data_IF_813179231912
#
_entry.id   IF_813179231912
#
_cell.length_a   1.000
_cell.length_b   1.000
_cell.length_c   1.000
_cell.angle_alpha   90.00
_cell.angle_beta   90.00
_cell.angle_gamma   90.00
#
_symmetry.space_group_name_H-M   'P 1'
#
loop_
_entity.id
_entity.type
_entity.pdbx_description
1 polymer ?
#
# COMPACT_ATOMS: atom_id res chain seq x y z
N UNK A 1 -24.36 -0.68 -11.77
CA UNK A 1 -22.69 -0.36 -12.11
C UNK A 1 -22.00 -1.50 -11.35
N UNK A 2 -21.65 -2.61 -11.56
CA UNK A 2 -20.90 -3.84 -11.29
C UNK A 2 -18.94 -3.20 -11.35
N UNK A 3 -19.36 -4.25 -10.27
CA UNK A 3 -17.45 -3.65 -9.02
C UNK A 3 -16.48 -5.13 -9.49
N UNK A 4 -15.34 -5.25 -9.81
CA UNK A 4 -14.34 -6.34 -10.20
C UNK A 4 -13.51 -5.69 -9.09
N UNK A 5 -13.46 -6.91 -8.17
CA UNK A 5 -12.20 -6.24 -7.10
C UNK A 5 -10.84 -7.37 -6.90
N UNK A 6 -9.95 -7.16 -7.43
CA UNK A 6 -8.84 -8.37 -6.90
C UNK A 6 -8.71 -9.03 -6.00
N UNK A 7 -8.50 -10.44 -5.48
CA UNK A 7 -8.59 -11.25 -4.46
C UNK A 7 -9.73 -12.18 -4.02
N UNK A 8 -9.80 -12.36 -2.96
CA UNK A 8 -11.18 -12.87 -2.44
C UNK A 8 -12.00 -12.39 -1.57
N UNK A 9 -11.63 -11.27 -1.09
CA UNK A 9 -12.71 -10.43 -0.08
C UNK A 9 -13.09 -9.00 -0.89
N UNK A 10 -13.94 -9.24 -0.73
CA UNK A 10 -15.39 -7.57 -1.24
C UNK A 10 -15.06 -7.08 0.41
N UNK A 11 -14.30 -5.86 -0.25
CA UNK A 11 -14.52 -4.80 0.71
C UNK A 11 -15.97 -3.89 0.71
N UNK A 12 -16.94 -4.02 2.25
CA UNK A 12 -17.86 -2.98 1.68
C UNK A 12 -18.10 -2.09 0.83
N UNK A 13 -18.86 -2.36 0.14
CA UNK A 13 -19.56 -1.52 -0.99
C UNK A 13 -20.23 -0.05 -0.17
N UNK A 14 -19.70 0.85 -0.66
CA UNK A 14 -20.47 2.01 -0.68
C UNK A 14 -21.74 2.17 -0.88
N UNK A 15 -23.02 2.25 -0.47
CA UNK A 15 -24.21 2.84 -1.13
C UNK A 15 -23.89 4.26 -2.09
N UNK A 16 -22.99 4.85 -3.01
CA UNK A 16 -23.39 5.74 -3.57
C UNK A 16 -24.80 6.39 -3.88
N UNK A 17 -25.40 7.56 -3.23
CA UNK A 17 -26.28 8.20 -3.78
C UNK A 17 -26.28 9.14 -4.75
N UNK A 18 -26.67 9.50 -5.87
CA UNK A 18 -27.51 11.10 -5.86
C UNK A 18 -28.80 9.96 -6.78
N UNK A 19 -29.09 8.63 -7.41
CA UNK A 19 -29.89 8.79 -8.14
C UNK A 19 -29.45 6.39 -7.80
N UNK A 20 -30.56 6.18 -7.06
CA UNK A 20 -30.59 4.76 -6.19
C UNK A 20 -29.64 3.76 -7.49
N UNK A 21 -28.72 2.93 -7.19
CA UNK A 21 -28.47 2.00 -7.93
C UNK A 21 -27.34 1.34 -6.90
N UNK A 22 -27.97 0.41 -6.27
CA UNK A 22 -27.04 -0.89 -5.65
C UNK A 22 -25.71 -1.15 -6.54
N UNK A 23 -24.53 -0.81 -6.20
CA UNK A 23 -23.34 -1.29 -6.77
C UNK A 23 -23.49 -2.68 -6.51
N UNK A 24 -23.14 -3.55 -7.48
CA UNK A 24 -23.28 -4.84 -7.37
C UNK A 24 -21.51 -5.44 -7.40
N UNK A 25 -20.95 -5.92 -7.03
CA UNK A 25 -19.62 -6.57 -7.49
C UNK A 25 -19.06 -8.01 -6.76
N UNK A 26 -18.54 -7.97 -7.20
CA UNK A 26 -17.59 -9.77 -7.11
C UNK A 26 -15.98 -9.36 -6.48
N UNK A 27 -15.55 -10.36 -5.93
CA UNK A 27 -13.95 -10.58 -5.98
C UNK A 27 -13.44 -11.77 -6.43
N UNK A 28 -12.31 -11.65 -7.22
CA UNK A 28 -11.54 -12.01 -8.55
C UNK A 28 -10.29 -12.77 -8.18
N UNK A 29 -10.43 -14.18 -7.54
CA UNK A 29 -8.88 -14.36 -7.23
C UNK A 29 -8.29 -14.07 -8.51
N UNK A 30 -6.80 -13.79 -8.31
CA UNK A 30 -5.82 -13.04 -9.80
C UNK A 30 -6.71 -12.17 -10.90
N UNK A 31 -7.43 -11.85 -10.40
CA UNK A 31 -8.71 -11.12 -11.52
C UNK A 31 -7.48 -9.90 -12.12
N UNK A 32 -6.32 -9.30 -11.97
CA UNK A 32 -5.38 -8.83 -12.94
C UNK A 32 -4.59 -9.78 -14.31
N UNK A 33 -5.09 -10.82 -13.95
CA UNK A 33 -4.52 -11.72 -15.22
C UNK A 33 -5.58 -12.13 -16.24
N UNK A 34 -7.05 -11.66 -15.52
CA UNK A 34 -8.25 -12.85 -15.77
C UNK A 34 -9.35 -10.96 -16.51
N UNK A 35 -9.17 -9.82 -16.10
CA UNK A 35 -9.83 -8.90 -16.16
C UNK A 35 -8.78 -7.74 -16.69
N UNK A 36 -9.13 -7.06 -18.05
CA UNK A 36 -9.09 -5.90 -18.07
C UNK A 36 -9.11 -4.48 -17.39
N UNK A 37 -10.46 -4.13 -16.78
CA UNK A 37 -10.36 -3.61 -15.67
C UNK A 37 -9.35 -3.76 -14.49
N UNK A 38 -9.42 -4.76 -13.96
CA UNK A 38 -8.95 -5.09 -12.90
C UNK A 38 -7.01 -4.76 -12.71
N UNK A 39 -6.50 -5.34 -14.26
CA UNK A 39 -5.40 -5.49 -14.96
C UNK A 39 -4.53 -3.48 -14.89
N UNK A 40 -5.98 -2.49 -15.50
CA UNK A 40 -5.51 -1.45 -15.78
C UNK A 40 -5.96 -0.22 -14.37
N UNK A 41 -6.37 -1.09 -13.33
CA UNK A 41 -6.32 -0.48 -11.98
C UNK A 41 -5.15 -0.96 -11.26
N UNK A 42 -4.14 -2.16 -11.28
CA UNK A 42 -3.38 -2.63 -10.82
C UNK A 42 -2.59 -1.47 -11.39
N UNK A 43 -1.72 -1.31 -12.44
CA UNK A 43 -1.63 -0.41 -13.23
C UNK A 43 -1.06 0.90 -13.15
N UNK A 44 -2.10 1.41 -12.87
CA UNK A 44 -2.42 2.74 -12.30
C UNK A 44 -2.21 2.87 -10.32
N UNK A 45 -2.58 1.58 -9.81
CA UNK A 45 -2.65 1.36 -8.27
C UNK A 45 -0.49 1.79 -8.37
N UNK A 46 0.47 0.58 -8.84
CA UNK A 46 1.53 0.43 -8.49
C UNK A 46 2.61 1.52 -9.13
N UNK A 47 1.87 2.34 -10.26
CA UNK A 47 2.47 3.33 -10.80
C UNK A 47 2.36 4.62 -9.79
N UNK A 48 1.15 4.76 -9.35
CA UNK A 48 1.22 5.66 -8.47
C UNK A 48 1.67 5.81 -6.99
N UNK A 49 2.24 4.17 -6.55
CA UNK A 49 2.59 3.86 -5.24
C UNK A 49 4.02 4.04 -5.47
N UNK A 50 4.80 3.67 -6.50
CA UNK A 50 6.02 3.77 -6.94
C UNK A 50 6.80 5.38 -6.82
N UNK A 51 5.31 5.87 -7.66
CA UNK A 51 6.24 7.31 -7.46
C UNK A 51 6.14 7.96 -6.08
N UNK A 52 5.39 8.05 -4.97
CA UNK A 52 5.15 7.95 -4.05
C UNK A 52 6.56 7.76 -3.52
N UNK A 53 6.79 6.76 -3.39
CA UNK A 53 8.27 6.18 -2.39
C UNK A 53 9.08 7.04 -3.31
N UNK A 54 9.25 6.86 -4.50
CA UNK A 54 10.56 7.77 -5.25
C UNK A 54 10.51 9.01 -4.64
N UNK A 55 9.24 9.66 -4.19
CA UNK A 55 9.24 11.09 -3.67
C UNK A 55 9.46 11.23 -2.19
N UNK A 56 9.28 10.42 -1.47
CA UNK A 56 9.48 10.09 0.37
C UNK A 56 11.04 9.84 0.02
N UNK A 57 11.60 8.97 -0.36
CA UNK A 57 13.11 8.72 -0.40
C UNK A 57 14.06 10.14 -0.70
N UNK A 58 13.45 10.94 -1.68
CA UNK A 58 14.16 12.80 -1.99
C UNK A 58 13.82 13.07 -0.58
N UNK A 59 12.58 12.86 0.48
CA UNK A 59 12.06 14.09 1.09
C UNK A 59 12.66 13.20 2.67
N UNK A 60 12.90 11.99 2.71
CA UNK A 60 13.39 11.11 3.88
C UNK A 60 14.65 10.26 3.42
N UNK A 61 15.53 10.74 2.85
CA UNK A 61 16.72 10.02 2.53
C UNK A 61 17.55 8.89 3.49
N UNK A 62 18.11 8.23 3.08
CA UNK A 62 18.82 6.72 3.51
C UNK A 62 17.93 5.51 3.55
N UNK A 63 16.94 5.93 3.41
CA UNK A 63 15.74 4.45 3.84
C UNK A 63 15.88 3.58 2.49
N UNK A 64 16.02 4.46 1.46
CA UNK A 64 16.60 3.46 -0.22
C UNK A 64 14.91 3.13 -0.79
N UNK A 65 13.86 3.83 0.04
CA UNK A 65 12.11 3.90 -0.92
C UNK A 65 12.36 3.59 -2.32
N UNK A 66 13.11 4.51 -2.96
CA UNK A 66 13.13 4.59 -4.26
C UNK A 66 13.72 3.51 -4.93
N UNK A 67 13.51 2.83 -4.26
CA UNK A 67 14.62 0.90 -4.74
C UNK A 67 13.34 -0.02 -4.07
N UNK A 68 13.73 0.22 -3.06
CA UNK A 68 12.06 -1.08 -2.04
C UNK A 68 11.22 -0.69 -1.80
N UNK A 69 10.81 0.37 -2.36
CA UNK A 69 9.02 0.84 -1.98
C UNK A 69 8.42 0.37 -0.99
N UNK A 70 9.47 0.67 -0.02
CA UNK A 70 8.58 0.72 1.43
C UNK A 70 8.75 -1.05 1.98
N UNK A 71 9.43 -1.90 1.27
CA UNK A 71 9.42 -3.22 1.60
C UNK A 71 10.66 -2.74 2.94
N UNK A 72 10.14 -4.05 3.87
CA UNK A 72 11.32 -4.35 5.08
C UNK A 72 13.04 -4.88 4.26
N UNK A 73 13.78 -4.42 3.22
CA UNK A 73 14.57 -4.66 3.04
C UNK A 73 15.70 -4.53 3.71
N UNK A 74 17.06 -5.42 3.61
CA UNK A 74 18.41 -4.84 4.05
C UNK A 74 18.73 -3.41 4.54
N UNK A 75 18.40 -3.04 3.29
CA UNK A 75 18.87 -1.33 3.56
C UNK A 75 17.97 -0.37 3.95
N UNK A 76 16.81 -1.34 3.98
CA UNK A 76 15.48 -0.14 4.80
C UNK A 76 15.59 -0.78 6.40
N UNK A 77 16.47 -1.56 6.79
CA UNK A 77 16.34 -2.11 8.17
C UNK A 77 17.87 -1.40 8.62
N UNK A 78 18.88 -0.68 7.56
CA UNK A 78 19.71 -0.34 8.10
C UNK A 78 19.35 1.33 8.43
N UNK A 79 18.73 1.68 7.36
CA UNK A 79 17.92 2.94 7.80
C UNK A 79 17.34 3.35 8.77
N UNK A 80 16.70 2.08 8.95
CA UNK A 80 15.54 2.65 10.26
C UNK A 80 16.28 2.31 11.56
N UNK A 81 17.49 1.87 11.55
CA UNK A 81 18.41 1.33 12.87
C UNK A 81 19.62 2.75 12.89
N UNK A 82 19.77 3.65 11.85
CA UNK A 82 20.25 4.32 11.30
C UNK A 82 19.63 6.04 11.48
N UNK A 83 18.29 5.89 11.20
CA UNK A 83 17.64 7.50 11.38
C UNK A 83 16.30 6.99 12.17
N UNK A 84 16.06 5.75 12.63
CA UNK A 84 15.04 5.50 13.19
C UNK A 84 13.50 5.83 12.64
N UNK A 85 12.29 5.66 13.12
CA UNK A 85 11.19 5.75 12.41
C UNK A 85 10.54 6.76 12.18
N UNK A 86 10.09 7.19 10.53
CA UNK A 86 9.67 8.23 10.60
C UNK A 86 7.79 8.31 10.61
N UNK A 87 7.25 8.99 10.28
CA UNK A 87 5.50 9.47 10.02
C UNK A 87 5.28 8.49 8.90
N UNK A 88 5.80 7.93 8.00
CA UNK A 88 5.55 7.27 6.73
C UNK A 88 5.47 5.90 6.87
N UNK A 89 6.22 5.61 8.23
CA UNK A 89 6.56 4.00 8.50
C UNK A 89 5.06 3.78 9.64
N UNK A 90 4.40 2.36 8.71
CA UNK A 90 3.47 1.93 9.71
C UNK A 90 3.43 1.28 11.05
N UNK A 91 3.17 2.10 11.84
CA UNK A 91 3.27 1.77 13.20
C UNK A 91 2.71 0.54 13.83
N UNK A 92 2.14 0.30 12.85
CA UNK A 92 1.15 -1.10 13.62
C UNK A 92 2.40 -2.38 12.85
N UNK A 93 3.14 -2.22 12.28
CA UNK A 93 3.69 -3.66 11.50
C UNK A 93 4.81 -3.89 12.83
N UNK A 94 4.92 -5.28 13.40
CA UNK A 94 5.68 -5.49 14.62
C UNK A 94 7.47 -4.88 14.13
N UNK A 95 8.05 -4.81 13.34
CA UNK A 95 9.46 -4.28 12.98
C UNK A 95 9.34 -2.96 13.68
N UNK A 96 8.45 -2.42 13.23
CA UNK A 96 8.51 -0.87 13.37
C UNK A 96 7.73 -0.83 15.03
N UNK A 97 6.82 -1.63 15.48
CA UNK A 97 6.70 -1.27 17.23
C UNK A 97 7.77 -1.71 17.86
N UNK A 98 8.53 -2.81 17.74
CA UNK A 98 9.05 -3.15 18.33
C UNK A 98 10.34 -1.78 18.60
N UNK A 99 10.70 -1.21 17.52
CA UNK A 99 11.71 -0.22 17.18
C UNK A 99 11.07 1.38 18.19
N UNK A 100 9.87 1.05 18.05
CA UNK A 100 9.20 2.17 18.90
C UNK A 100 8.75 1.96 20.21
N UNK A 101 8.78 0.76 20.78
CA UNK A 101 8.54 0.19 22.22
C UNK A 101 10.07 0.29 23.12
N UNK A 102 11.02 -0.31 21.95
CA UNK A 102 12.68 0.19 22.55
C UNK A 102 13.37 1.22 22.97
N UNK A 103 12.23 2.80 22.04
CA UNK A 103 12.71 4.07 22.36
C UNK A 103 11.78 4.63 23.54
N UNK A 104 10.52 3.71 24.34
CA UNK A 104 9.77 4.40 25.37
C UNK A 104 10.25 3.41 26.83
N UNK A 105 11.17 3.09 26.66
CA UNK A 105 11.86 2.40 28.09
C UNK A 105 12.90 3.29 28.46
#
# INVERSE_FOLDING_TARGET
LHMLVDGSIMPPVPVVSARTSTITGEAVIGGDGLSSSIAAASIIAKQTRDSIMIELDAAYPGYGWASNMGYGTKAHQEGLAALGVTPHHRKSYKPIQRILDAQSG
#
